data_IF_641386913173
#
_entry.id   IF_641386913173
#
_cell.length_a   1.000
_cell.length_b   1.000
_cell.length_c   1.000
_cell.angle_alpha   90.00
_cell.angle_beta   90.00
_cell.angle_gamma   90.00
#
_symmetry.space_group_name_H-M   'P 1'
#
loop_
_entity.id
_entity.type
_entity.pdbx_description
1 polymer ?
#
# COMPACT_ATOMS: atom_id res chain seq x y z
N UNK A 1 -8.68 16.19 -30.41
CA UNK A 1 -7.86 16.73 -29.52
C UNK A 1 -6.44 16.22 -29.97
N UNK A 2 -5.84 15.41 -30.37
CA UNK A 2 -4.53 15.43 -31.03
C UNK A 2 -4.78 16.37 -32.50
N UNK A 3 -3.91 17.47 -32.18
CA UNK A 3 -3.90 18.08 -33.83
C UNK A 3 -3.55 17.29 -35.44
N UNK A 4 -4.17 16.91 -36.21
CA UNK A 4 -4.39 16.62 -37.57
C UNK A 4 -3.04 16.23 -38.29
N UNK A 5 -2.33 17.20 -37.81
CA UNK A 5 -0.57 17.36 -38.28
C UNK A 5 0.50 16.33 -37.68
N UNK A 6 0.21 16.03 -36.05
CA UNK A 6 0.45 15.37 -35.06
C UNK A 6 0.43 13.77 -35.10
N UNK A 7 -0.44 13.58 -35.64
CA UNK A 7 -1.46 12.17 -35.69
C UNK A 7 -0.24 11.26 -36.24
N UNK A 8 0.11 10.98 -36.97
CA UNK A 8 1.39 10.28 -37.66
C UNK A 8 1.71 10.06 -36.29
N UNK A 9 2.87 11.21 -35.99
CA UNK A 9 3.71 11.02 -34.92
C UNK A 9 3.34 10.32 -33.98
N UNK A 10 2.28 10.55 -32.88
CA UNK A 10 1.47 10.72 -32.07
C UNK A 10 0.78 9.28 -32.01
N UNK A 11 0.48 8.18 -33.28
CA UNK A 11 -0.06 7.30 -33.49
C UNK A 11 1.42 5.85 -33.69
N UNK A 12 2.37 6.30 -34.06
CA UNK A 12 3.34 5.62 -34.37
C UNK A 12 4.77 5.47 -33.30
N UNK A 13 4.85 6.80 -32.88
CA UNK A 13 6.05 6.30 -31.97
C UNK A 13 6.20 5.56 -30.99
N UNK A 14 7.41 4.94 -30.53
CA UNK A 14 7.43 4.05 -30.09
C UNK A 14 7.34 4.04 -28.36
N UNK A 15 6.83 3.23 -27.26
CA UNK A 15 6.44 3.86 -26.67
C UNK A 15 6.86 4.59 -24.96
N UNK A 16 8.36 4.38 -25.07
CA UNK A 16 9.25 5.49 -24.42
C UNK A 16 9.42 6.97 -24.88
N UNK A 17 9.53 7.03 -26.24
CA UNK A 17 9.31 8.51 -26.85
C UNK A 17 8.10 8.98 -26.91
N UNK A 18 6.89 8.17 -27.02
CA UNK A 18 5.80 8.77 -26.56
C UNK A 18 5.02 9.38 -25.69
N UNK A 19 5.64 8.53 -24.69
CA UNK A 19 5.62 9.26 -23.09
C UNK A 19 6.33 10.36 -22.69
N UNK A 20 7.88 10.45 -23.13
CA UNK A 20 8.33 11.77 -23.23
C UNK A 20 8.17 13.02 -24.17
N UNK A 21 7.50 12.19 -25.25
CA UNK A 21 7.02 13.93 -26.33
C UNK A 21 5.88 14.38 -25.47
N UNK A 22 4.82 13.47 -25.43
CA UNK A 22 3.61 14.38 -24.72
C UNK A 22 3.53 14.67 -23.18
N UNK A 23 4.66 14.23 -22.30
CA UNK A 23 4.63 15.10 -20.83
C UNK A 23 5.56 16.25 -21.15
N UNK A 24 6.85 16.42 -22.18
CA UNK A 24 7.06 17.50 -22.14
C UNK A 24 6.29 19.02 -23.02
N UNK A 25 5.40 18.42 -23.61
CA UNK A 25 4.52 19.70 -24.52
C UNK A 25 3.50 20.25 -23.30
N UNK A 26 4.53 21.23 -22.48
CA UNK A 26 3.71 22.69 -21.83
C UNK A 26 3.28 23.32 -21.54
N UNK A 27 3.32 23.66 -23.29
CA UNK A 27 2.76 24.91 -23.59
C UNK A 27 0.80 24.82 -23.42
N UNK A 28 0.54 26.16 -22.63
CA UNK A 28 -0.67 26.29 -22.61
C UNK A 28 -1.84 26.31 -23.86
N UNK A 29 -2.36 25.43 -24.07
CA UNK A 29 -3.46 25.72 -25.00
C UNK A 29 -4.56 26.58 -25.25
N UNK A 30 -5.24 27.39 -26.15
CA UNK A 30 -6.25 28.02 -25.85
C UNK A 30 -7.08 27.74 -25.43
N UNK A 31 -7.60 26.89 -24.52
CA UNK A 31 -8.31 26.15 -23.23
C UNK A 31 -8.15 26.84 -21.45
N UNK A 32 -6.55 27.07 -22.03
CA UNK A 32 -5.80 27.81 -20.22
C UNK A 32 -5.01 26.38 -19.68
N UNK A 33 -5.17 25.66 -20.58
CA UNK A 33 -4.52 24.31 -19.76
C UNK A 33 -3.26 23.92 -20.83
N UNK A 34 -2.45 23.39 -20.06
CA UNK A 34 -1.45 22.70 -20.97
C UNK A 34 -1.19 21.13 -21.88
N UNK A 35 -0.70 20.60 -22.89
CA UNK A 35 -1.26 19.42 -23.29
C UNK A 35 -1.03 18.28 -22.48
N UNK A 36 0.64 18.17 -22.05
CA UNK A 36 0.86 17.69 -20.99
C UNK A 36 -0.13 17.09 -20.09
N UNK A 37 -0.92 17.77 -19.29
CA UNK A 37 -1.79 17.95 -18.47
C UNK A 37 -3.18 17.13 -18.99
N UNK A 38 -3.40 17.48 -19.80
CA UNK A 38 -4.87 16.88 -20.92
C UNK A 38 -4.43 15.65 -20.73
N UNK A 39 -3.28 15.60 -21.34
CA UNK A 39 -2.54 14.03 -22.10
C UNK A 39 -2.86 12.99 -20.70
N UNK A 40 -1.75 13.36 -19.90
CA UNK A 40 -1.62 12.75 -18.43
C UNK A 40 -3.11 12.46 -18.12
N UNK A 41 -4.05 13.31 -17.70
CA UNK A 41 -5.10 12.91 -17.18
C UNK A 41 -6.30 12.18 -18.02
N UNK A 42 -6.07 11.96 -18.95
CA UNK A 42 -6.83 11.51 -20.08
C UNK A 42 -6.11 9.70 -20.19
N UNK A 43 -4.70 9.66 -20.02
CA UNK A 43 -4.41 8.27 -19.65
C UNK A 43 -4.67 8.05 -18.60
N UNK A 44 -4.77 8.13 -17.51
CA UNK A 44 -4.65 7.88 -16.34
C UNK A 44 -6.88 7.45 -16.33
N UNK A 45 -7.72 8.44 -17.16
CA UNK A 45 -8.70 8.30 -16.55
C UNK A 45 -9.31 7.08 -17.73
N UNK A 46 -8.44 6.77 -18.95
CA UNK A 46 -9.01 5.85 -19.67
C UNK A 46 -8.36 4.28 -19.12
N UNK A 47 -7.18 4.29 -17.61
CA UNK A 47 -6.68 3.29 -17.07
C UNK A 47 -8.08 3.04 -15.76
N UNK A 48 -8.65 4.27 -15.31
CA UNK A 48 -9.74 4.36 -14.70
C UNK A 48 -10.94 3.72 -14.66
N UNK A 49 -11.46 4.01 -15.74
CA UNK A 49 -12.35 3.58 -16.81
C UNK A 49 -12.42 2.26 -17.00
N UNK A 50 -10.84 1.67 -17.41
CA UNK A 50 -10.74 0.32 -17.99
C UNK A 50 -11.55 -0.67 -16.42
N UNK A 51 -10.36 -0.14 -15.68
CA UNK A 51 -10.74 -1.17 -14.10
C UNK A 51 -12.05 -0.84 -13.47
N UNK A 52 -12.41 0.37 -13.37
CA UNK A 52 -14.06 0.23 -13.17
C UNK A 52 -15.19 -0.68 -14.14
N UNK A 53 -14.87 -0.47 -15.22
CA UNK A 53 -15.81 -1.86 -16.31
C UNK A 53 -15.57 -2.95 -15.90
N UNK A 54 -14.01 -3.25 -14.92
CA UNK A 54 -14.14 -4.48 -14.93
C UNK A 54 -14.48 -4.63 -13.24
N UNK A 55 -14.65 -4.21 -12.37
CA UNK A 55 -14.71 -4.16 -10.80
C UNK A 55 -15.90 -3.69 -10.57
N UNK A 56 -16.85 -2.48 -11.27
CA UNK A 56 -17.98 -2.03 -10.67
C UNK A 56 -19.04 -2.02 -11.20
N UNK A 57 -19.91 -2.82 -10.98
CA UNK A 57 -20.99 -3.57 -12.06
C UNK A 57 -22.00 -2.20 -12.13
N UNK A 58 -21.86 -1.51 -11.35
CA UNK A 58 -22.59 -0.01 -11.71
C UNK A 58 -22.31 1.17 -12.72
N UNK A 59 -20.53 0.79 -12.68
CA UNK A 59 -20.12 2.05 -13.29
C UNK A 59 -20.58 1.98 -14.71
N UNK A 60 -20.80 3.44 -14.84
CA UNK A 60 -21.13 3.79 -17.14
C UNK A 60 -19.89 4.51 -17.02
N UNK A 61 -19.77 4.60 -18.29
CA UNK A 61 -18.05 5.52 -18.63
C UNK A 61 -18.91 6.78 -18.83
N UNK A 62 -18.33 8.08 -18.67
CA UNK A 62 -18.77 8.97 -19.00
C UNK A 62 -19.42 9.66 -20.75
N UNK A 63 -20.20 9.37 -21.26
CA UNK A 63 -20.86 9.99 -22.75
C UNK A 63 -19.84 10.68 -23.08
N UNK A 64 -19.70 12.24 -22.73
CA UNK A 64 -18.63 13.04 -22.53
C UNK A 64 -17.22 13.33 -22.67
N UNK A 65 -16.53 11.91 -22.84
CA UNK A 65 -15.53 11.51 -22.39
C UNK A 65 -14.26 12.86 -22.67
N UNK A 66 -14.25 13.54 -23.21
CA UNK A 66 -13.24 14.53 -23.32
C UNK A 66 -13.76 15.72 -22.80
N UNK A 67 -14.65 15.78 -22.56
CA UNK A 67 -14.95 17.29 -21.65
C UNK A 67 -15.22 17.05 -19.95
N UNK A 68 -15.65 15.60 -19.65
CA UNK A 68 -14.84 14.80 -18.70
C UNK A 68 -13.41 14.99 -18.25
N UNK A 69 -12.44 14.71 -19.23
CA UNK A 69 -11.14 14.71 -18.88
C UNK A 69 -10.74 16.79 -18.98
N UNK A 70 -11.25 17.61 -19.59
CA UNK A 70 -11.01 18.37 -19.85
C UNK A 70 -11.41 19.20 -18.38
N UNK A 71 -12.21 18.78 -17.98
CA UNK A 71 -13.12 19.76 -16.94
C UNK A 71 -12.90 19.38 -15.15
N UNK A 72 -12.01 18.22 -15.86
CA UNK A 72 -10.87 16.96 -14.52
C UNK A 72 -9.78 18.24 -14.34
N UNK A 73 -8.98 18.34 -15.36
CA UNK A 73 -7.83 19.10 -15.80
C UNK A 73 -8.00 21.21 -14.45
N UNK A 74 -8.85 21.06 -15.69
CA UNK A 74 -9.13 22.75 -15.11
C UNK A 74 -9.59 22.80 -13.59
N UNK A 75 -10.50 21.43 -12.93
CA UNK A 75 -10.54 21.68 -11.60
C UNK A 75 -9.54 21.21 -10.75
N UNK A 76 -8.40 20.43 -11.33
CA UNK A 76 -7.23 19.87 -10.87
C UNK A 76 -6.59 21.25 -11.00
N UNK A 77 -6.25 22.10 -11.69
CA UNK A 77 -5.86 23.35 -11.95
C UNK A 77 -6.31 24.62 -10.95
N UNK A 78 -7.49 24.86 -10.88
CA UNK A 78 -7.62 25.21 -9.90
C UNK A 78 -7.57 25.30 -8.28
N UNK A 79 -7.66 23.94 -8.37
CA UNK A 79 -7.63 23.27 -6.85
C UNK A 79 -5.93 23.37 -6.30
N UNK A 80 -4.91 22.90 -7.79
CA UNK A 80 -3.43 23.63 -7.30
C UNK A 80 -3.45 25.04 -6.68
N UNK A 81 -3.86 25.56 -7.58
CA UNK A 81 -4.29 26.96 -7.48
C UNK A 81 -4.52 27.76 -6.07
N UNK A 82 -5.55 27.16 -5.97
CA UNK A 82 -5.91 27.75 -4.47
C UNK A 82 -5.22 26.89 -3.67
N UNK A 83 -4.58 26.07 -3.24
CA UNK A 83 -3.82 25.48 -2.73
C UNK A 83 -2.28 26.06 -2.50
N UNK A 84 -1.96 26.06 -3.53
CA UNK A 84 -0.45 27.02 -3.93
C UNK A 84 -0.77 28.56 -2.56
N UNK A 85 -2.38 29.31 -2.93
CA UNK A 85 -2.51 30.42 -2.50
C UNK A 85 -2.88 29.84 -1.03
N UNK A 86 -3.41 28.99 -0.68
CA UNK A 86 -3.26 28.50 0.97
C UNK A 86 -2.02 28.15 1.81
N UNK A 87 -0.77 28.14 1.07
CA UNK A 87 0.10 27.88 2.18
C UNK A 87 0.96 26.61 1.06
N UNK A 88 2.26 26.20 0.55
CA UNK A 88 3.11 25.53 -0.05
C UNK A 88 3.25 24.38 1.44
N UNK A 89 2.27 23.43 0.36
CA UNK A 89 2.48 22.17 0.72
C UNK A 89 3.89 21.61 1.07
N UNK A 90 5.11 21.71 1.95
CA UNK A 90 6.58 21.20 2.09
C UNK A 90 6.04 20.03 1.59
N UNK A 91 7.07 19.57 0.96
CA UNK A 91 7.34 18.13 0.87
C UNK A 91 9.05 17.93 0.70
N UNK A 92 8.99 17.28 2.02
CA UNK A 92 10.54 16.93 2.56
C UNK A 92 10.67 15.19 1.95
N UNK A 93 12.05 15.41 1.23
CA UNK A 93 12.32 14.19 0.63
C UNK A 93 12.80 13.54 2.45
N UNK A 94 12.19 12.21 2.73
CA UNK A 94 12.43 11.72 3.76
C UNK A 94 13.36 10.04 3.51
N UNK A 95 14.00 9.61 4.12
CA UNK A 95 15.05 8.42 4.01
C UNK A 95 14.16 7.60 4.76
N UNK A 96 13.51 6.02 4.27
CA UNK A 96 12.74 5.62 4.83
C UNK A 96 13.48 4.02 4.82
N UNK A 97 13.63 3.39 6.23
CA UNK A 97 14.14 2.08 6.31
C UNK A 97 13.66 1.51 7.77
N UNK A 98 14.24 0.17 7.77
CA UNK A 98 13.76 -0.54 9.13
C UNK A 98 14.27 0.14 10.25
N UNK A 99 13.50 0.39 11.42
CA UNK A 99 14.07 0.83 12.27
C UNK A 99 14.11 -0.24 13.91
N UNK A 100 15.06 -0.39 14.46
CA UNK A 100 14.75 -1.59 15.72
C UNK A 100 14.02 -0.86 16.46
N UNK A 101 13.27 -1.92 17.21
CA UNK A 101 12.62 -1.78 18.67
C UNK A 101 13.82 -1.22 19.22
N UNK A 102 12.73 -0.24 20.63
CA UNK A 102 13.29 0.36 21.99
C UNK A 102 13.18 -0.55 22.75
N UNK A 103 14.28 -0.71 23.50
CA UNK A 103 14.06 -1.42 25.12
C UNK A 103 13.68 -2.96 24.81
N UNK A 104 13.25 -3.55 25.72
CA UNK A 104 12.93 -5.45 25.81
C UNK A 104 11.74 -6.23 24.77
N UNK A 105 11.58 -4.84 23.81
CA UNK A 105 10.38 -5.01 22.66
C UNK A 105 11.01 -6.14 21.37
N UNK A 106 10.47 -7.18 20.62
CA UNK A 106 10.12 -7.26 19.85
C UNK A 106 9.11 -6.49 18.84
N UNK A 107 9.93 -6.40 17.58
CA UNK A 107 8.99 -5.88 16.04
C UNK A 107 8.07 -7.26 15.79
N UNK A 108 7.27 -6.79 15.88
CA UNK A 108 6.22 -7.42 14.75
C UNK A 108 5.80 -6.67 13.57
N UNK A 109 6.35 -6.83 12.34
CA UNK A 109 5.63 -6.00 11.43
C UNK A 109 4.43 -7.16 10.76
N UNK A 110 3.40 -6.77 9.94
CA UNK A 110 2.41 -7.51 9.81
C UNK A 110 1.77 -7.17 8.08
N UNK A 111 1.38 -7.62 6.99
CA UNK A 111 1.23 -6.79 6.01
C UNK A 111 -0.09 -8.16 5.17
N UNK A 112 -1.00 -7.80 4.48
CA UNK A 112 -2.44 -8.65 3.74
C UNK A 112 -1.39 -8.35 2.20
N UNK A 113 -1.92 -9.43 1.95
CA UNK A 113 -1.39 -9.52 0.44
C UNK A 113 -2.81 -9.91 -0.20
N UNK A 114 -3.58 -9.27 -1.65
CA UNK A 114 -4.59 -9.55 -2.36
C UNK A 114 -3.48 -9.58 -3.61
N UNK A 115 -4.30 -10.96 -4.53
CA UNK A 115 -3.69 -11.19 -6.03
C UNK A 115 -5.01 -11.59 -6.90
N UNK A 116 -4.97 -11.31 -8.20
CA UNK A 116 -6.01 -11.31 -8.96
C UNK A 116 -6.71 -13.12 -8.60
N UNK A 117 -7.90 -12.92 -8.94
CA UNK A 117 -8.63 -14.22 -8.48
C UNK A 117 -8.80 -14.08 -7.21
N UNK A 118 -9.35 -13.03 -6.45
CA UNK A 118 -9.59 -12.83 -5.59
C UNK A 118 -9.17 -14.62 -4.13
N UNK A 119 -8.03 -14.25 -4.50
CA UNK A 119 -7.00 -14.93 -3.47
C UNK A 119 -6.09 -13.80 -2.34
N UNK A 120 -6.28 -13.76 -1.49
CA UNK A 120 -5.65 -13.06 -0.16
C UNK A 120 -5.01 -14.02 0.53
N UNK A 121 -3.66 -13.35 1.07
CA UNK A 121 -2.63 -14.17 1.98
C UNK A 121 -2.54 -13.03 2.82
N UNK A 122 -1.72 -13.35 3.71
CA UNK A 122 -0.98 -12.20 5.14
C UNK A 122 0.04 -13.14 5.39
N UNK A 123 1.16 -11.96 5.85
CA UNK A 123 2.32 -12.45 6.43
C UNK A 123 2.99 -11.69 7.89
N UNK A 124 3.77 -12.10 8.30
CA UNK A 124 4.35 -11.25 9.28
C UNK A 124 5.70 -11.94 9.84
N UNK A 125 6.39 -10.69 10.37
CA UNK A 125 7.87 -11.26 10.71
C UNK A 125 8.12 -10.68 11.83
N UNK A 126 8.57 -11.14 12.82
CA UNK A 126 9.19 -10.75 14.14
C UNK A 126 10.83 -11.15 14.20
N UNK A 127 10.98 -9.59 14.68
CA UNK A 127 12.80 -9.17 14.69
C UNK A 127 12.94 -8.58 15.77
N UNK A 128 14.07 -9.07 16.91
CA UNK A 128 14.88 -8.00 17.87
C UNK A 128 15.27 -6.99 17.34
N UNK A 129 16.04 -6.41 18.16
CA UNK A 129 16.68 -5.17 18.41
C UNK A 129 18.10 -5.25 17.14
N UNK A 130 18.52 -6.30 16.78
CA UNK A 130 19.84 -6.43 16.27
C UNK A 130 19.39 -6.63 14.51
N UNK A 131 17.21 -6.58 14.35
CA UNK A 131 16.86 -6.95 13.14
C UNK A 131 17.42 -8.49 13.06
N UNK A 132 17.70 -9.45 14.06
CA UNK A 132 17.50 -10.89 13.64
C UNK A 132 16.26 -11.37 13.79
N UNK A 133 16.08 -12.60 13.01
CA UNK A 133 14.86 -13.37 12.47
C UNK A 133 14.78 -13.41 14.25
N UNK A 134 13.65 -13.36 14.93
CA UNK A 134 12.92 -14.52 15.66
C UNK A 134 11.64 -15.06 15.37
N UNK A 135 11.08 -14.93 14.20
CA UNK A 135 9.94 -15.86 13.81
C UNK A 135 9.55 -15.01 12.44
N UNK A 136 8.45 -16.21 12.05
CA UNK A 136 7.75 -15.50 10.71
C UNK A 136 6.58 -16.31 10.65
N UNK A 137 5.67 -15.98 9.67
CA UNK A 137 4.68 -16.52 9.31
C UNK A 137 4.44 -16.12 7.81
N UNK A 138 3.35 -17.44 6.83
CA UNK A 138 2.81 -17.23 5.99
C UNK A 138 1.53 -17.71 5.77
N UNK A 139 0.76 -16.97 5.87
CA UNK A 139 -0.84 -17.71 5.24
C UNK A 139 -1.91 -17.34 4.49
N UNK A 140 -2.26 -18.69 3.74
CA UNK A 140 -3.41 -18.58 2.69
C UNK A 140 -4.83 -18.02 3.34
N UNK A 141 -5.28 -16.77 3.44
CA UNK A 141 -6.65 -15.79 3.53
C UNK A 141 -7.76 -16.49 2.87
N UNK A 142 -7.67 -16.67 1.44
CA UNK A 142 -8.55 -17.01 1.03
C UNK A 142 -9.16 -16.02 0.15
N UNK A 143 -10.59 -16.49 -0.27
CA UNK A 143 -11.02 -15.00 -1.05
C UNK A 143 -11.96 -14.46 -0.17
N UNK A 144 -11.08 -13.48 0.25
CA UNK A 144 -11.54 -12.27 1.31
C UNK A 144 -10.62 -11.04 0.92
N UNK A 145 -11.46 -9.78 1.15
CA UNK A 145 -10.96 -8.49 0.84
C UNK A 145 -9.33 -8.34 1.19
N UNK A 146 -8.41 -7.18 0.83
CA UNK A 146 -7.43 -6.96 1.22
C UNK A 146 -7.35 -6.77 2.70
N UNK A 147 -8.50 -5.51 2.82
CA UNK A 147 -8.89 -5.29 4.65
C UNK A 147 -8.62 -6.64 6.05
N UNK A 148 -9.25 -7.62 4.90
CA UNK A 148 -9.75 -8.92 6.02
C UNK A 148 -8.41 -9.71 6.16
N UNK A 149 -7.50 -9.74 4.89
CA UNK A 149 -6.26 -10.18 5.03
C UNK A 149 -5.28 -9.89 6.34
N UNK A 150 -5.29 -8.42 6.17
CA UNK A 150 -4.43 -7.72 6.84
C UNK A 150 -4.76 -7.63 8.36
N UNK A 151 -6.09 -7.81 8.64
CA UNK A 151 -6.55 -8.22 10.26
C UNK A 151 -6.39 -9.79 10.18
N UNK A 152 -6.19 -10.84 9.82
CA UNK A 152 -5.63 -11.79 10.20
C UNK A 152 -4.07 -11.42 10.06
N UNK A 153 -3.48 -10.94 9.12
CA UNK A 153 -1.87 -10.92 9.67
C UNK A 153 -1.62 -10.16 10.68
N UNK A 154 -2.50 -9.36 11.28
CA UNK A 154 -2.66 -8.76 12.54
C UNK A 154 -2.50 -10.07 13.89
N UNK A 155 -3.56 -10.72 13.87
CA UNK A 155 -4.25 -11.82 14.33
C UNK A 155 -3.17 -12.83 14.43
N UNK A 156 -2.91 -13.44 13.30
CA UNK A 156 -2.40 -14.57 13.33
C UNK A 156 -0.33 -14.23 14.05
N UNK A 157 0.38 -12.77 13.54
CA UNK A 157 1.04 -12.63 13.67
C UNK A 157 1.43 -12.37 15.82
N UNK A 158 0.18 -11.30 16.16
CA UNK A 158 0.43 -11.20 17.69
C UNK A 158 0.20 -12.74 18.75
N UNK A 159 -0.67 -13.71 17.92
CA UNK A 159 -0.77 -14.96 18.15
C UNK A 159 0.36 -16.01 17.78
N UNK A 160 1.22 -15.64 17.50
CA UNK A 160 2.63 -16.70 17.27
C UNK A 160 3.18 -15.72 18.00
N UNK A 161 3.31 -14.14 17.96
CA UNK A 161 4.35 -13.38 19.37
C UNK A 161 4.20 -14.29 20.75
N UNK A 162 3.15 -14.46 20.75
CA UNK A 162 2.64 -15.19 22.26
C UNK A 162 3.08 -16.37 22.66
N UNK A 163 2.06 -17.11 21.78
CA UNK A 163 3.00 -18.49 21.65
C UNK A 163 5.15 -18.75 21.46
N UNK A 164 5.39 -17.89 20.84
CA UNK A 164 6.84 -17.47 21.02
C UNK A 164 7.51 -16.52 22.76
N UNK A 165 6.34 -16.58 23.67
CA UNK A 165 6.28 -16.28 24.64
C UNK A 165 7.28 -14.69 25.05
N UNK A 166 7.00 -14.03 23.54
CA UNK A 166 7.35 -12.86 24.15
C UNK A 166 6.03 -12.06 25.09
N UNK A 167 6.56 -11.05 25.67
CA UNK A 167 5.98 -10.13 26.91
C UNK A 167 5.91 -8.46 26.65
N UNK A 168 6.64 -8.19 25.26
CA UNK A 168 6.65 -6.47 24.88
C UNK A 168 6.80 -6.87 23.69
N UNK A 169 5.27 -6.39 22.62
CA UNK A 169 5.52 -6.14 21.10
C UNK A 169 5.26 -5.21 21.01
N UNK A 170 6.14 -4.48 19.83
CA UNK A 170 6.07 -3.50 18.47
C UNK A 170 5.35 -3.63 17.79
N UNK A 171 3.97 -3.77 17.40
CA UNK A 171 3.25 -4.16 16.07
C UNK A 171 2.97 -2.90 14.92
N UNK A 172 3.62 -2.86 14.57
CA UNK A 172 3.71 -2.15 12.85
C UNK A 172 2.92 -2.82 11.70
N UNK A 173 1.90 -2.21 11.79
CA UNK A 173 0.85 -2.24 10.65
C UNK A 173 1.06 -1.03 9.64
N UNK A 174 0.96 -1.12 8.18
CA UNK A 174 0.69 0.00 7.41
C UNK A 174 -0.47 0.29 6.57
N UNK A 175 -1.39 -0.21 7.13
CA UNK A 175 -2.60 0.24 7.10
C UNK A 175 -3.41 1.33 7.91
N UNK A 176 -3.82 2.40 8.14
CA UNK A 176 -3.80 3.07 8.74
C UNK A 176 -5.57 2.49 9.34
N UNK A 177 -6.09 2.48 7.78
CA UNK A 177 -7.76 2.12 8.51
C UNK A 177 -7.18 0.53 9.37
N UNK A 178 -6.80 -0.33 9.29
CA UNK A 178 -6.74 -1.52 10.12
C UNK A 178 -6.02 -0.96 11.71
N UNK A 179 -5.20 -0.21 11.61
CA UNK A 179 -4.60 0.45 13.10
C UNK A 179 -5.85 1.93 13.43
N UNK A 180 -6.68 1.89 12.72
CA UNK A 180 -8.30 3.09 13.60
C UNK A 180 -9.20 1.94 14.04
N UNK A 181 -9.44 0.67 13.56
CA UNK A 181 -10.66 -0.22 13.46
C UNK A 181 -10.04 -1.05 14.64
N UNK A 182 -8.54 -0.77 14.80
CA UNK A 182 -8.36 -1.81 16.38
C UNK A 182 -8.20 -1.34 17.58
N UNK A 183 -7.89 0.39 17.28
CA UNK A 183 -7.69 1.35 17.92
C UNK A 183 -9.33 2.21 18.64
N UNK A 184 -10.05 2.03 17.53
CA UNK A 184 -11.61 2.66 18.03
C UNK A 184 -12.57 2.44 17.66
N UNK A 185 -12.65 0.92 16.99
CA UNK A 185 -13.87 0.03 17.03
C UNK A 185 -14.85 0.45 16.22
N UNK A 186 -14.91 1.24 15.29
CA UNK A 186 -16.03 1.42 14.57
C UNK A 186 -15.35 0.50 13.23
N UNK A 187 -16.33 -0.58 12.80
CA UNK A 187 -16.33 -1.35 11.53
C UNK A 187 -17.92 -2.18 11.74
N UNK A 188 -18.56 -1.52 10.05
CA UNK A 188 -19.54 -1.83 9.84
C UNK A 188 -20.07 -3.61 9.16
N UNK A 189 -18.84 -4.34 9.52
CA UNK A 189 -18.66 -5.44 8.40
C UNK A 189 -18.40 -6.49 9.67
N UNK A 190 -19.66 -7.80 9.32
CA UNK A 190 -19.61 -8.38 10.64
C UNK A 190 -18.57 -9.68 10.62
N UNK A 191 -17.29 -9.62 9.63
CA UNK A 191 -16.72 -10.64 10.10
C UNK A 191 -15.39 -10.12 10.57
N UNK A 192 -15.01 -8.91 9.97
CA UNK A 192 -13.96 -7.70 10.21
C UNK A 192 -14.37 -7.57 11.99
N UNK A 193 -15.59 -7.27 12.42
CA UNK A 193 -15.83 -6.86 13.57
C UNK A 193 -15.36 -8.34 14.72
N UNK A 194 -15.77 -9.37 14.15
CA UNK A 194 -15.08 -10.52 15.39
C UNK A 194 -13.77 -10.67 15.47
N UNK A 195 -13.01 -10.23 14.14
CA UNK A 195 -11.76 -10.66 13.90
C UNK A 195 -11.08 -9.40 14.62
N UNK A 196 -11.83 -8.51 14.74
CA UNK A 196 -11.14 -7.14 15.44
C UNK A 196 -11.50 -7.63 16.94
N UNK A 197 -12.37 -8.27 17.27
CA UNK A 197 -12.46 -8.57 18.64
C UNK A 197 -11.84 -9.33 19.61
N UNK A 198 -11.57 -10.39 18.25
CA UNK A 198 -10.39 -10.90 18.78
C UNK A 198 -9.24 -10.80 19.38
N UNK A 199 -8.53 -9.80 18.40
CA UNK A 199 -7.40 -8.46 18.45
C UNK A 199 -7.15 -8.53 19.42
N UNK A 200 -8.37 -7.64 19.87
CA UNK A 200 -8.40 -6.87 20.96
C UNK A 200 -8.13 -7.53 22.19
N UNK A 201 -9.12 -8.75 22.46
CA UNK A 201 -8.89 -9.78 23.54
C UNK A 201 -7.34 -10.42 23.43
N UNK A 202 -6.60 -10.40 22.68
CA UNK A 202 -5.19 -10.78 22.06
C UNK A 202 -3.98 -9.74 23.17
N UNK A 203 -4.49 -8.40 22.69
CA UNK A 203 -3.80 -7.25 23.04
C UNK A 203 -3.90 -7.48 24.72
N UNK A 204 -4.99 -7.54 24.95
CA UNK A 204 -5.62 -7.34 26.76
C UNK A 204 -4.92 -8.59 27.40
N UNK A 205 -4.17 -9.88 26.84
CA UNK A 205 -3.93 -10.30 28.04
C UNK A 205 -2.80 -9.35 28.86
N UNK A 206 -1.89 -10.74 29.89
CA UNK A 206 -0.89 -10.13 30.15
C UNK A 206 0.41 -10.09 29.94
N UNK A 207 1.20 -9.30 28.82
CA UNK A 207 1.83 -8.73 27.97
C UNK A 207 1.49 -7.50 27.55
N UNK A 208 2.55 -6.43 27.08
CA UNK A 208 2.36 -5.13 26.20
C UNK A 208 2.37 -5.38 24.89
N UNK A 209 1.94 -4.14 24.20
CA UNK A 209 1.64 -4.28 22.94
C UNK A 209 1.69 -3.09 21.89
N UNK A 210 2.56 -2.34 21.79
CA UNK A 210 2.50 -1.16 21.37
C UNK A 210 1.96 -1.06 19.85
N UNK A 211 1.37 -0.51 19.35
CA UNK A 211 0.58 -0.80 17.98
C UNK A 211 1.23 0.85 17.19
N UNK A 212 2.43 0.71 15.99
CA UNK A 212 2.74 1.65 15.15
C UNK A 212 2.51 1.20 14.25
N UNK A 213 1.91 2.80 13.44
CA UNK A 213 2.06 2.66 11.76
C UNK A 213 3.55 2.59 11.13
N UNK A 214 3.63 2.04 10.77
CA UNK A 214 4.55 1.66 9.69
C UNK A 214 4.35 2.25 8.01
N UNK A 215 5.84 2.76 7.52
CA UNK A 215 5.25 2.79 5.74
C UNK A 215 5.59 1.60 5.34
N UNK A 216 4.92 1.79 4.04
CA UNK A 216 5.00 0.47 3.38
C UNK A 216 6.42 0.67 2.79
N UNK A 217 7.31 1.26 2.59
CA UNK A 217 8.31 1.05 2.08
C UNK A 217 9.67 0.30 3.17
N UNK A 218 9.29 0.67 4.52
CA UNK A 218 9.72 -0.55 5.63
C UNK A 218 9.37 -1.76 5.82
N UNK A 219 8.24 -2.30 4.99
CA UNK A 219 7.62 -3.62 5.06
C UNK A 219 7.96 -4.64 3.91
N UNK A 220 8.97 -4.33 3.36
CA UNK A 220 9.01 -5.15 2.08
C UNK A 220 9.01 -6.68 2.33
N UNK A 221 9.90 -7.00 3.61
CA UNK A 221 10.18 -8.15 3.64
C UNK A 221 8.46 -9.08 4.00
N UNK A 222 7.88 -8.39 4.66
CA UNK A 222 6.39 -8.58 5.30
C UNK A 222 5.34 -9.06 3.79
N UNK A 223 5.63 -7.99 2.87
CA UNK A 223 4.81 -7.83 1.41
C UNK A 223 5.14 -9.11 0.90
N UNK A 224 6.87 -9.60 1.15
CA UNK A 224 7.06 -10.87 0.61
C UNK A 224 6.67 -12.34 1.01
N UNK A 225 5.88 -12.24 2.28
CA UNK A 225 6.01 -12.88 3.06
C UNK A 225 4.42 -13.38 3.35
N UNK A 226 3.54 -12.19 2.98
CA UNK A 226 1.88 -12.14 2.61
C UNK A 226 1.62 -12.64 1.53
N UNK A 227 3.06 -11.93 0.43
CA UNK A 227 2.73 -12.66 -1.02
C UNK A 227 2.86 -14.54 -0.93
N UNK A 228 3.81 -15.08 -0.61
CA UNK A 228 3.94 -16.75 -0.41
C UNK A 228 2.91 -17.05 0.10
N UNK A 229 2.05 -16.47 1.60
CA UNK A 229 0.80 -16.85 2.24
C UNK A 229 -0.70 -16.61 1.13
N UNK A 230 -0.32 -15.84 -0.22
CA UNK A 230 -1.53 -15.87 -1.44
C UNK A 230 -1.21 -17.17 -2.01
N UNK A 231 -0.36 -18.27 -1.83
CA UNK A 231 -0.08 -19.61 -2.36
C UNK A 231 -0.50 -20.56 -2.02
N UNK A 232 -0.67 -20.40 -0.55
CA UNK A 232 -0.76 -21.33 0.84
C UNK A 232 -2.38 -21.88 0.72
N UNK A 233 -3.11 -21.74 -0.05
CA UNK A 233 -4.92 -22.26 0.15
C UNK A 233 -5.19 -22.51 1.64
N UNK A 234 -5.59 -21.48 2.26
CA UNK A 234 -5.63 -21.08 3.74
C UNK A 234 -4.89 -22.05 4.08
N UNK A 235 -3.92 -22.80 4.38
CA UNK A 235 -3.24 -23.31 5.44
C UNK A 235 -2.41 -22.01 5.83
N UNK A 236 -1.45 -22.63 7.12
CA UNK A 236 -0.46 -21.54 7.73
C UNK A 236 1.03 -22.13 7.77
N UNK A 237 1.68 -21.37 7.38
CA UNK A 237 3.24 -21.69 7.64
C UNK A 237 3.80 -20.90 8.77
N UNK A 238 4.39 -21.09 9.50
CA UNK A 238 5.72 -21.08 10.63
C UNK A 238 7.36 -21.15 10.68
N UNK A 239 7.86 -19.99 10.10
CA UNK A 239 8.68 -19.91 9.85
C UNK A 239 10.39 -19.64 11.62
N UNK A 240 10.69 -20.62 11.71
CA UNK A 240 12.06 -20.62 12.65
C UNK A 240 13.10 -19.49 12.17
N UNK A 241 13.31 -20.28 11.19
CA UNK A 241 14.34 -19.53 9.99
C UNK A 241 13.88 -18.45 8.92
N UNK A 242 14.50 -17.47 9.22
CA UNK A 242 14.48 -16.72 7.67
C UNK A 242 14.27 -17.64 6.16
N UNK A 243 13.12 -17.43 5.44
CA UNK A 243 12.99 -18.29 4.28
C UNK A 243 13.95 -17.32 2.93
N UNK A 244 14.89 -18.19 2.02
CA UNK A 244 15.60 -18.11 0.73
C UNK A 244 15.10 -16.70 0.51
N UNK A 245 13.66 -16.76 0.08
CA UNK A 245 12.55 -15.89 -0.85
C UNK A 245 12.69 -14.18 0.03
N UNK A 246 12.39 -13.90 1.28
CA UNK A 246 12.53 -12.45 1.93
C UNK A 246 14.34 -12.34 2.98
N UNK A 247 15.33 -13.44 2.65
CA UNK A 247 16.80 -13.33 3.38
C UNK A 247 17.10 -12.36 2.78
N UNK A 248 17.17 -11.70 1.45
CA UNK A 248 17.70 -10.75 0.89
C UNK A 248 17.39 -9.42 1.53
N UNK A 249 16.51 -9.34 1.20
CA UNK A 249 15.73 -7.90 1.60
C UNK A 249 15.83 -7.68 3.43
N UNK A 250 16.01 -8.77 4.33
CA UNK A 250 15.86 -8.94 5.63
C UNK A 250 17.69 -8.33 5.65
N UNK A 251 18.63 -8.96 4.92
CA UNK A 251 19.90 -8.27 4.77
C UNK A 251 20.23 -6.54 5.00
N UNK A 252 19.18 -6.09 3.86
CA UNK A 252 19.19 -5.20 3.04
C UNK A 252 18.35 -4.62 4.56
N UNK A 253 17.86 -5.00 5.17
CA UNK A 253 17.09 -3.95 6.35
C UNK A 253 17.86 -3.75 7.21
N UNK A 254 18.92 -5.23 7.33
CA UNK A 254 19.83 -4.72 8.90
C UNK A 254 21.09 -4.45 8.56
N UNK A 255 21.70 -3.45 6.81
CA UNK A 255 22.72 -2.88 6.04
C UNK A 255 22.09 -1.39 6.55
N UNK A 256 20.60 -1.30 6.74
CA UNK A 256 20.27 -0.27 6.83
C UNK A 256 19.87 0.55 5.24
N UNK A 257 19.47 -0.12 4.41
CA UNK A 257 19.16 0.35 3.31
C UNK A 257 17.98 1.38 3.28
N UNK A 258 17.95 2.61 3.17
CA UNK A 258 16.98 3.46 2.67
C UNK A 258 15.69 3.35 1.31
N UNK A 259 14.77 3.64 1.34
CA UNK A 259 13.93 4.44 0.16
C UNK A 259 13.54 5.60 0.50
N UNK A 260 14.20 6.48 -0.63
CA UNK A 260 13.33 7.86 -0.83
C UNK A 260 12.51 8.12 -0.87
N UNK A 261 11.41 8.38 0.06
CA UNK A 261 10.18 9.43 -0.71
C UNK A 261 9.62 10.40 -0.04
N UNK A 262 8.22 11.14 -0.18
CA UNK A 262 8.39 12.48 -0.64
C UNK A 262 7.04 12.54 0.62
N UNK A 263 7.50 12.96 2.04
CA UNK A 263 6.45 13.03 3.03
C UNK A 263 5.86 14.61 3.11
N UNK A 264 4.38 14.93 3.00
CA UNK A 264 3.70 15.91 3.52
C UNK A 264 4.31 16.75 4.94
N UNK A 265 4.49 17.64 5.15
CA UNK A 265 5.05 18.40 6.18
C UNK A 265 3.79 19.45 6.55
#
# INVERSE_FOLDING_TARGET
VVPIEERSIFFMEEHQQWIRTNLNKCKKQRNGSAWCDFWATACHSLWMWRNKEMHDDDFVRPVHAIQYVTNTVENYCQAKRATEVLGCREYVSTQIGWIPPTGDFVKLNTDGAWKHHNIAGCGGIIRGSQGEWLGGFAKGVGSYSAFVAELWGVFEGLSHARRLSFSAVELNIDSVTVVNVITKGNLQSPVGAMLVRNIRRLMDLDWEVNIVHAYRESNQCVDALATIGCSLDKEIVYYNDCPSEVKDLLLADVMGITTSILILV
#
